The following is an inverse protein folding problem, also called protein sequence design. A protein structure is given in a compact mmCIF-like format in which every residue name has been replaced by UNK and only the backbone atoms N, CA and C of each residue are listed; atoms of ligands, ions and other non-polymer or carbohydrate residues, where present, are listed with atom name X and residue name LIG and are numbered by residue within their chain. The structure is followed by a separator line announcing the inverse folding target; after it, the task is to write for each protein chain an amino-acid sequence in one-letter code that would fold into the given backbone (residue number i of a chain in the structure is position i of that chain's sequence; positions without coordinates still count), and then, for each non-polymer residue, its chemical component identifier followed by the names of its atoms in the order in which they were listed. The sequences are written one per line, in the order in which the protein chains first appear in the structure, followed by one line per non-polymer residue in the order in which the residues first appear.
data_IF_029423667763
#
_entry.id   IF_029423667763
#
_cell.length_a   1.000
_cell.length_b   1.000
_cell.length_c   1.000
_cell.angle_alpha   90.00
_cell.angle_beta   90.00
_cell.angle_gamma   90.00
#
_symmetry.space_group_name_H-M   'P 1'
#
loop_
_entity.id
_entity.type
_entity.pdbx_description
1 polymer ?
#
# COMPACT_ATOMS: atom_id res chain seq x y z
N UNK A 1 -8.34 -17.74 17.88
CA UNK A 1 -8.98 -16.18 18.43
C UNK A 1 -8.34 -15.53 19.44
N UNK A 2 -9.06 -16.35 20.89
CA UNK A 2 -8.27 -16.52 22.01
C UNK A 2 -7.08 -15.95 22.42
N UNK A 3 -6.04 -16.73 22.32
CA UNK A 3 -4.72 -16.17 21.97
C UNK A 3 -4.15 -14.81 21.58
N UNK A 4 -5.11 -14.44 20.16
CA UNK A 4 -5.10 -12.64 19.98
C UNK A 4 -5.63 -11.98 20.41
N UNK A 5 -7.10 -12.26 21.39
CA UNK A 5 -7.36 -11.15 22.22
C UNK A 5 -6.85 -11.22 23.32
N UNK A 6 -6.16 -12.35 24.05
CA UNK A 6 -5.61 -12.20 25.33
C UNK A 6 -4.20 -10.86 25.07
N UNK A 7 -3.48 -11.00 23.58
CA UNK A 7 -2.56 -10.30 23.51
C UNK A 7 -2.96 -8.73 23.01
N UNK A 8 -4.46 -8.65 22.52
CA UNK A 8 -4.90 -6.77 22.51
C UNK A 8 -4.87 -6.57 24.08
N UNK A 9 -5.84 -7.35 24.89
CA UNK A 9 -5.98 -7.29 25.81
C UNK A 9 -4.86 -6.52 26.87
N UNK A 10 -3.86 -7.56 26.89
CA UNK A 10 -2.88 -7.21 27.57
C UNK A 10 -1.89 -6.06 27.01
N UNK A 11 -2.07 -5.65 25.39
CA UNK A 11 -1.34 -4.44 25.16
C UNK A 11 -2.14 -2.52 25.75
N UNK A 12 -1.33 -1.50 25.41
CA UNK A 12 -1.41 -0.29 25.68
C UNK A 12 -2.98 0.32 25.31
N UNK A 13 -3.43 -0.56 24.24
CA UNK A 13 -4.58 0.11 23.33
C UNK A 13 -5.18 -0.75 23.31
N UNK A 14 -6.76 0.20 22.83
CA UNK A 14 -8.00 -0.74 22.51
C UNK A 14 -8.48 -0.68 21.53
N UNK A 15 -9.79 -0.77 20.63
CA UNK A 15 -9.99 -0.72 19.65
C UNK A 15 -10.94 0.40 19.64
N UNK A 16 -10.68 1.44 20.51
CA UNK A 16 -11.67 2.81 20.71
C UNK A 16 -10.68 4.09 20.58
N UNK A 17 -11.29 4.80 19.74
CA UNK A 17 -11.00 6.35 19.01
C UNK A 17 -10.28 6.78 20.05
N UNK A 18 -10.50 6.70 21.36
CA UNK A 18 -10.01 7.30 22.66
C UNK A 18 -8.94 7.01 23.01
N UNK A 19 -9.09 5.38 23.01
CA UNK A 19 -7.26 4.50 23.76
C UNK A 19 -6.46 5.07 22.30
N UNK A 20 -7.08 5.00 20.92
CA UNK A 20 -5.99 5.07 19.48
C UNK A 20 -5.23 6.53 19.43
N UNK A 21 -5.89 7.35 20.51
CA UNK A 21 -5.51 8.98 20.09
C UNK A 21 -4.47 8.86 21.15
N UNK A 22 -4.02 8.22 21.84
CA UNK A 22 -2.96 8.69 22.63
C UNK A 22 -1.94 8.20 22.49
N UNK A 23 -1.70 7.44 21.06
CA UNK A 23 -0.21 7.41 20.10
C UNK A 23 0.44 8.27 20.20
N UNK A 24 1.37 8.51 20.22
CA UNK A 24 2.57 9.21 20.03
C UNK A 24 4.04 8.59 18.93
N UNK A 25 4.07 8.98 17.87
CA UNK A 25 4.99 8.73 17.33
C UNK A 25 6.18 8.73 17.95
N UNK A 26 7.14 7.58 17.69
CA UNK A 26 8.02 7.76 18.24
C UNK A 26 9.27 8.41 18.26
N UNK A 27 10.44 8.86 18.97
CA UNK A 27 11.00 10.26 18.99
C UNK A 27 11.86 9.76 17.51
N UNK A 28 12.74 8.52 17.27
CA UNK A 28 13.32 8.46 15.85
C UNK A 28 12.31 8.45 14.41
N UNK A 29 10.99 8.60 14.62
CA UNK A 29 10.53 8.83 13.48
C UNK A 29 10.54 10.08 13.53
N UNK A 30 10.05 10.79 14.40
CA UNK A 30 10.06 12.58 14.38
C UNK A 30 11.35 12.79 14.03
N UNK A 31 12.54 12.32 14.56
CA UNK A 31 13.87 13.05 14.22
C UNK A 31 14.15 12.42 12.35
N UNK A 32 13.67 11.19 12.06
CA UNK A 32 13.99 10.90 10.49
C UNK A 32 13.11 11.97 9.60
N UNK A 33 13.55 12.81 9.15
CA UNK A 33 12.94 14.23 9.14
C UNK A 33 13.09 13.79 6.65
N UNK A 34 13.44 12.84 7.30
CA UNK A 34 13.54 12.39 5.32
C UNK A 34 13.45 10.48 5.13
N UNK A 35 12.44 10.49 4.25
CA UNK A 35 12.64 9.09 3.96
C UNK A 35 12.26 8.86 2.81
N UNK A 36 12.82 7.50 2.15
CA UNK A 36 12.56 7.11 0.60
C UNK A 36 11.10 5.96 0.84
N UNK A 37 10.25 6.06 0.15
CA UNK A 37 9.46 5.36 -0.28
C UNK A 37 9.70 4.84 -1.65
N UNK A 38 9.21 3.63 -2.31
CA UNK A 38 9.30 3.04 -3.47
C UNK A 38 8.04 2.07 -4.07
N UNK A 39 7.33 2.52 -5.17
CA UNK A 39 6.51 2.08 -5.45
C UNK A 39 6.96 0.83 -6.38
N UNK A 40 7.27 -0.08 -6.05
CA UNK A 40 7.21 -1.66 -6.68
C UNK A 40 6.80 -2.96 -6.58
N UNK A 41 6.16 -3.43 -7.63
CA UNK A 41 5.57 -4.50 -7.27
C UNK A 41 4.81 -5.19 -8.62
N UNK A 42 4.23 -5.35 -9.11
CA UNK A 42 3.91 -6.43 -10.45
C UNK A 42 3.59 -5.71 -11.72
N UNK A 43 3.05 -4.60 -11.34
CA UNK A 43 2.46 -3.65 -11.64
C UNK A 43 3.51 -2.60 -12.53
N UNK A 44 4.88 -2.91 -12.35
CA UNK A 44 6.42 -2.24 -12.42
C UNK A 44 6.79 -3.12 -13.63
N UNK A 45 6.31 -4.31 -13.48
CA UNK A 45 6.44 -5.31 -14.87
C UNK A 45 6.23 -4.87 -16.26
N UNK A 46 5.82 -4.40 -16.50
CA UNK A 46 5.23 -3.80 -18.09
C UNK A 46 5.79 -2.63 -18.26
N UNK A 47 6.91 -1.81 -17.07
CA UNK A 47 7.31 -0.65 -17.51
C UNK A 47 6.72 0.63 -18.35
N UNK A 48 5.38 0.29 -18.33
CA UNK A 48 4.29 1.55 -19.06
C UNK A 48 3.42 1.89 -17.97
N UNK A 49 2.87 2.72 -18.18
CA UNK A 49 2.38 4.11 -18.15
C UNK A 49 2.86 4.56 -16.06
N UNK A 50 1.91 3.36 -15.61
CA UNK A 50 2.42 4.09 -13.77
C UNK A 50 1.74 2.67 -13.00
N UNK A 51 1.53 2.87 -11.55
CA UNK A 51 1.52 2.07 -10.86
C UNK A 51 -0.23 1.18 -11.27
N UNK A 52 -0.73 1.86 -11.99
CA UNK A 52 -2.27 1.54 -12.04
C UNK A 52 -2.14 0.80 -13.80
N UNK A 53 -1.75 0.58 -14.30
CA UNK A 53 -1.43 -0.41 -15.46
C UNK A 53 -2.20 -1.42 -14.94
N UNK A 54 -2.15 -2.16 -14.36
CA UNK A 54 -3.18 -3.59 -13.96
C UNK A 54 -4.50 -3.10 -13.99
N UNK A 55 -5.22 -1.65 -13.79
CA UNK A 55 -6.29 -1.41 -13.71
C UNK A 55 -6.35 -1.00 -15.44
N UNK A 56 -5.70 -0.50 -16.18
CA UNK A 56 -5.79 0.49 -17.43
C UNK A 56 -5.48 -0.28 -18.32
N UNK A 57 -4.80 -1.13 -17.82
CA UNK A 57 -4.86 -2.27 -19.38
C UNK A 57 -6.08 -3.44 -19.57
N UNK A 58 -7.18 -3.30 -18.97
CA UNK A 58 -8.29 -3.32 -19.54
C UNK A 58 -9.35 -2.61 -19.38
N UNK A 59 -9.03 -1.26 -19.46
CA UNK A 59 -9.77 -0.15 -20.31
C UNK A 59 -9.94 0.43 -21.46
N UNK A 60 -10.65 -0.13 -22.45
CA UNK A 60 -10.29 -0.11 -24.24
C UNK A 60 -10.39 0.86 -24.04
N UNK A 61 -9.32 1.76 -25.10
CA UNK A 61 -8.95 2.95 -25.70
C UNK A 61 -7.65 3.66 -24.89
N UNK A 62 -7.40 3.09 -23.93
CA UNK A 62 -6.41 3.96 -23.28
C UNK A 62 -4.79 3.08 -23.93
N UNK A 63 -3.59 3.95 -23.73
CA UNK A 63 -2.25 3.49 -24.15
C UNK A 63 -2.33 2.56 -23.41
N UNK A 64 -2.47 1.88 -21.93
CA UNK A 64 -2.02 0.95 -21.13
C UNK A 64 -2.61 -0.28 -22.01
N UNK A 65 -3.80 0.07 -22.30
CA UNK A 65 -4.87 -1.58 -22.89
C UNK A 65 -4.01 -1.40 -24.42
N UNK A 66 -3.87 -0.45 -24.82
CA UNK A 66 -3.15 -0.92 -26.44
C UNK A 66 -1.86 -1.44 -26.45
N UNK A 67 -1.06 -0.96 -25.26
CA UNK A 67 -0.07 -1.64 -25.08
C UNK A 67 0.18 -2.79 -24.67
N UNK A 68 -0.68 -3.15 -23.92
CA UNK A 68 -1.08 -4.19 -23.34
C UNK A 68 -1.21 -5.65 -24.63
N UNK A 69 -1.98 -5.18 -25.33
CA UNK A 69 -2.45 -5.87 -26.36
C UNK A 69 -1.29 -6.31 -27.38
N UNK A 70 -0.83 -5.49 -27.55
CA UNK A 70 -0.03 -5.19 -28.67
C UNK A 70 1.47 -6.02 -28.33
N UNK A 71 2.22 -6.10 -26.74
CA UNK A 71 3.05 -6.64 -25.92
C UNK A 71 2.82 -7.94 -26.16
N UNK A 72 1.52 -8.42 -24.73
CA UNK A 72 1.09 -9.47 -24.29
C UNK A 72 0.47 -10.44 -24.73
N UNK A 73 -0.23 -9.77 -25.59
CA UNK A 73 -1.96 -10.32 -26.30
C UNK A 73 -3.01 -9.61 -25.71
N UNK A 74 -4.21 -10.18 -25.69
CA UNK A 74 -5.46 -9.90 -25.51
C UNK A 74 -6.16 -10.30 -24.29
#
# INVERSE_FOLDING_TARGET
MAALDDVIAAGPYQATWESLKQYVAPQWYQDGKFGIFIHWGVYAVPAFGNEWYPRNMYLQGTPEFEHHVATYGP
#
